data_IF_805564863627
#
_entry.id   IF_805564863627
#
_cell.length_a   1.000
_cell.length_b   1.000
_cell.length_c   1.000
_cell.angle_alpha   90.00
_cell.angle_beta   90.00
_cell.angle_gamma   90.00
#
_symmetry.space_group_name_H-M   'P 1'
#
loop_
_entity.id
_entity.type
_entity.pdbx_description
1 polymer ?
#
# COMPACT_ATOMS: atom_id res chain seq x y z
N UNK A 1 -30.08 -4.68 8.40
CA UNK A 1 -28.68 -5.33 8.30
C UNK A 1 -27.46 -4.60 7.62
N UNK A 2 -27.32 -3.75 7.92
CA UNK A 2 -26.11 -3.47 7.45
C UNK A 2 -24.76 -4.87 7.65
N UNK A 3 -24.59 -5.65 5.96
CA UNK A 3 -23.65 -6.63 6.19
C UNK A 3 -22.33 -6.16 6.06
N UNK A 4 -21.55 -6.97 6.62
CA UNK A 4 -20.22 -6.88 6.72
C UNK A 4 -19.38 -6.02 5.39
N UNK A 5 -18.53 -5.21 6.11
CA UNK A 5 -18.23 -3.77 4.99
C UNK A 5 -16.58 -4.67 5.04
N UNK A 6 -16.32 -5.16 3.50
CA UNK A 6 -15.07 -5.07 2.90
C UNK A 6 -14.13 -3.75 3.11
N UNK A 7 -13.12 -3.74 3.79
CA UNK A 7 -12.31 -2.58 3.83
C UNK A 7 -11.15 -3.19 2.81
N UNK A 8 -10.80 -2.37 1.72
CA UNK A 8 -9.24 -2.47 1.00
C UNK A 8 -7.95 -1.90 1.24
N UNK A 9 -6.83 -1.95 1.33
CA UNK A 9 -6.35 -1.20 1.64
C UNK A 9 -4.42 -1.59 0.93
N UNK A 10 -4.18 -0.87 0.23
CA UNK A 10 -3.20 -0.91 -0.85
C UNK A 10 -1.94 -0.33 0.01
N UNK A 11 -1.09 -0.94 -0.56
CA UNK A 11 0.22 -0.19 0.23
C UNK A 11 1.83 -1.11 -0.47
N UNK A 12 2.51 -0.27 -0.07
CA UNK A 12 4.26 -0.80 -0.75
C UNK A 12 4.58 -1.75 0.40
N UNK A 13 5.35 -2.81 0.21
CA UNK A 13 6.08 -3.96 0.99
C UNK A 13 7.07 -3.24 1.52
N UNK A 14 7.45 -2.28 1.99
CA UNK A 14 8.59 -1.02 2.35
C UNK A 14 7.94 -1.08 4.03
N UNK A 15 9.01 -1.69 4.71
CA UNK A 15 8.30 -1.44 6.69
C UNK A 15 8.10 -0.13 6.72
N UNK A 16 8.99 0.87 6.49
CA UNK A 16 8.70 1.80 6.93
C UNK A 16 7.66 2.76 6.81
N UNK A 17 6.86 2.25 5.24
CA UNK A 17 5.46 2.82 5.08
C UNK A 17 4.53 1.71 5.52
N UNK A 18 4.74 0.24 5.23
CA UNK A 18 3.77 -0.68 5.29
C UNK A 18 3.16 -0.62 6.50
N UNK A 19 3.98 -0.73 7.97
CA UNK A 19 3.77 -0.57 9.21
C UNK A 19 2.72 0.31 9.87
N UNK A 20 2.61 1.58 9.12
CA UNK A 20 1.29 2.70 9.41
C UNK A 20 -0.05 2.19 8.43
N UNK A 21 0.36 1.52 7.83
CA UNK A 21 -1.32 0.35 7.51
C UNK A 21 -1.17 -0.46 7.82
N UNK A 22 -0.53 -1.04 8.60
CA UNK A 22 -0.47 -2.63 9.36
C UNK A 22 -1.48 -2.38 11.10
N UNK A 23 -0.85 -0.78 11.11
CA UNK A 23 -1.07 -0.66 12.69
C UNK A 23 -2.47 0.14 12.48
N UNK A 24 -3.21 0.67 11.31
CA UNK A 24 -4.11 0.88 11.00
C UNK A 24 -5.37 0.50 10.95
N UNK A 25 -5.23 -1.19 10.38
CA UNK A 25 -5.58 -2.17 10.07
C UNK A 25 -6.05 -2.90 11.43
N UNK A 26 -4.84 -3.08 12.51
CA UNK A 26 -5.21 -3.57 13.46
C UNK A 26 -5.94 -2.88 14.28
N UNK A 27 -5.71 -1.35 14.35
CA UNK A 27 -6.77 -0.77 15.63
C UNK A 27 -8.36 -0.55 14.61
N UNK A 28 -8.58 -0.73 13.36
CA UNK A 28 -9.58 -0.72 12.61
C UNK A 28 -10.31 -2.48 13.21
N UNK A 29 -9.63 -3.05 12.64
CA UNK A 29 -10.02 -4.54 12.82
C UNK A 29 -10.47 -4.96 14.87
N UNK A 30 -9.80 -3.86 15.44
CA UNK A 30 -10.34 -4.20 17.04
C UNK A 30 -11.58 -3.31 17.13
N UNK A 31 -11.65 -2.21 16.45
CA UNK A 31 -12.69 -1.32 16.83
C UNK A 31 -13.83 -1.35 16.51
N UNK A 32 -13.80 -2.52 15.16
CA UNK A 32 -15.19 -2.43 13.94
C UNK A 32 -15.15 -3.97 13.98
N UNK A 33 -16.37 -4.48 14.32
CA UNK A 33 -16.62 -5.92 14.39
C UNK A 33 -17.56 -6.82 13.53
N UNK A 34 -18.26 -5.44 12.60
CA UNK A 34 -18.46 -6.05 10.92
C UNK A 34 -17.24 -5.32 9.82
N UNK A 35 -16.53 -5.38 10.08
CA UNK A 35 -15.33 -5.23 9.13
C UNK A 35 -14.21 -6.55 8.65
N UNK A 36 -14.61 -6.76 7.39
CA UNK A 36 -13.36 -7.72 6.66
C UNK A 36 -12.52 -6.80 6.29
N UNK A 37 -11.28 -7.08 6.57
CA UNK A 37 -9.91 -5.91 6.24
C UNK A 37 -8.81 -7.28 5.40
N UNK A 38 -8.68 -6.56 4.19
CA UNK A 38 -7.70 -7.12 2.58
C UNK A 38 -6.60 -6.27 2.72
N UNK A 39 -5.53 -6.29 2.82
CA UNK A 39 -4.51 -5.93 2.26
C UNK A 39 -3.73 -6.68 1.00
N UNK A 40 -3.54 -5.68 0.35
CA UNK A 40 -3.20 -5.41 -1.05
C UNK A 40 -1.68 -4.88 -1.28
N UNK A 41 -0.88 -5.84 -1.05
CA UNK A 41 0.80 -5.80 -1.12
C UNK A 41 1.69 -6.08 -1.85
N UNK A 42 2.86 -6.79 -2.19
CA UNK A 42 3.54 -7.34 -2.50
C UNK A 42 4.35 -8.21 -1.74
N UNK A 43 4.93 -9.68 -2.10
CA UNK A 43 4.83 -10.66 -1.58
C UNK A 43 5.67 -10.45 -0.40
N UNK A 44 6.73 -9.41 -0.11
CA UNK A 44 7.74 -9.76 0.62
C UNK A 44 6.99 -8.84 2.09
N UNK A 45 5.63 -8.48 1.87
CA UNK A 45 4.88 -8.24 3.25
C UNK A 45 4.12 -9.20 3.41
N UNK A 46 3.95 -10.39 3.26
CA UNK A 46 3.05 -11.16 3.39
C UNK A 46 3.33 -11.96 4.58
N UNK A 47 4.38 -12.00 5.19
CA UNK A 47 4.75 -12.14 6.77
C UNK A 47 4.39 -11.40 7.64
N UNK A 48 4.63 -10.16 7.28
CA UNK A 48 4.36 -8.80 8.53
C UNK A 48 2.21 -8.72 8.19
N UNK A 49 2.21 -8.86 7.55
CA UNK A 49 0.47 -9.13 7.71
C UNK A 49 0.23 -10.26 8.13
N UNK A 50 0.68 -11.55 8.35
CA UNK A 50 0.08 -12.82 9.16
C UNK A 50 0.84 -12.60 10.63
N UNK A 51 1.51 -11.81 11.00
CA UNK A 51 2.01 -11.25 12.41
C UNK A 51 1.35 -10.40 12.96
N UNK A 52 1.22 -9.38 12.45
CA UNK A 52 0.25 -8.37 12.45
C UNK A 52 -1.43 -8.32 12.96
N UNK A 53 -1.89 -9.61 11.71
CA UNK A 53 -3.12 -10.11 12.12
C UNK A 53 -3.20 -11.61 13.31
N UNK A 54 -2.11 -12.25 13.51
CA UNK A 54 -2.18 -12.99 15.02
C UNK A 54 -1.87 -11.89 16.08
N UNK A 55 -1.01 -10.55 16.07
CA UNK A 55 -0.75 -9.38 17.11
C UNK A 55 -2.04 -9.16 17.51
N UNK A 56 -2.98 -8.48 16.19
CA UNK A 56 -4.17 -8.25 16.25
C UNK A 56 -5.62 -8.95 17.16
N UNK A 57 -5.54 -9.88 17.20
CA UNK A 57 -6.06 -11.51 17.80
C UNK A 57 -5.91 -11.57 19.32
N UNK A 58 -4.58 -11.46 19.33
CA UNK A 58 -4.13 -11.12 20.77
C UNK A 58 -4.06 -9.95 21.50
N UNK A 59 -4.13 -8.97 21.54
CA UNK A 59 -4.56 -7.54 21.59
C UNK A 59 -6.26 -7.68 21.85
N UNK A 60 -6.77 -7.99 21.19
CA UNK A 60 -8.27 -8.40 21.18
C UNK A 60 -8.83 -8.64 22.28
N UNK A 61 -8.44 -10.13 22.21
CA UNK A 61 -7.86 -11.21 23.83
C UNK A 61 -7.85 -10.44 25.04
N UNK A 62 -6.86 -9.84 25.15
CA UNK A 62 -5.91 -9.27 26.37
C UNK A 62 -7.30 -8.40 26.50
N UNK A 63 -7.60 -7.24 25.56
CA UNK A 63 -8.94 -6.42 26.14
C UNK A 63 -10.14 -7.03 26.44
N UNK A 64 -10.57 -8.01 26.34
CA UNK A 64 -11.73 -9.13 26.29
C UNK A 64 -12.65 -8.47 25.69
N UNK A 65 -12.33 -8.35 24.15
CA UNK A 65 -12.93 -8.11 23.09
C UNK A 65 -13.40 -9.37 21.95
N UNK A 66 -14.39 -9.32 21.28
CA UNK A 66 -14.68 -10.20 20.11
C UNK A 66 -13.60 -10.56 19.07
N UNK A 67 -13.04 -11.69 19.19
CA UNK A 67 -11.55 -11.84 18.18
C UNK A 67 -11.83 -11.64 16.76
N UNK A 68 -11.23 -10.23 16.48
CA UNK A 68 -10.92 -9.98 14.92
C UNK A 68 -10.56 -11.24 14.01
N UNK A 69 -11.39 -11.16 12.98
CA UNK A 69 -11.49 -12.04 11.68
C UNK A 69 -9.85 -11.93 11.21
N UNK A 70 -8.97 -12.68 10.70
CA UNK A 70 -7.40 -12.75 10.41
C UNK A 70 -7.11 -11.56 8.86
N UNK A 71 -6.59 -10.45 8.93
CA UNK A 71 -6.50 -9.78 7.53
C UNK A 71 -5.95 -11.08 6.30
N UNK A 72 -6.96 -10.91 5.16
CA UNK A 72 -6.93 -11.50 4.01
C UNK A 72 -5.78 -10.50 2.96
N UNK A 73 -4.75 -11.27 2.72
CA UNK A 73 -3.59 -10.88 2.06
C UNK A 73 -3.90 -10.72 0.71
N UNK A 74 -3.45 -9.98 -0.39
CA UNK A 74 -3.86 -10.27 -1.87
C UNK A 74 -2.22 -9.66 -2.20
N UNK A 75 -1.74 -11.04 -3.03
CA UNK A 75 -0.38 -10.04 -4.03
C UNK A 75 -1.04 -9.69 -5.11
N UNK A 76 0.40 -8.20 -5.25
CA UNK A 76 0.50 -7.54 -6.45
C UNK A 76 1.77 -8.18 -7.11
N UNK A 77 1.57 -8.72 -8.42
CA UNK A 77 2.57 -8.90 -9.18
C UNK A 77 3.44 -7.89 -9.57
N UNK A 78 4.11 -8.02 -9.60
CA UNK A 78 5.55 -6.58 -9.39
C UNK A 78 6.87 -6.54 -8.73
N UNK A 79 7.14 -5.35 -9.12
CA UNK A 79 8.61 -5.33 -8.01
C UNK A 79 7.78 -3.98 -6.80
N UNK A 80 8.28 -3.40 -5.96
CA UNK A 80 7.72 -2.97 -4.87
C UNK A 80 8.93 -1.70 -5.28
N UNK A 81 8.49 -0.66 -4.43
CA UNK A 81 9.11 0.69 -4.48
C UNK A 81 10.33 0.30 -4.06
N UNK A 82 10.71 0.26 -2.93
CA UNK A 82 12.26 0.05 -2.53
C UNK A 82 13.34 -0.31 -3.24
N UNK A 83 12.89 -2.11 -3.70
CA UNK A 83 13.18 -2.38 -4.56
C UNK A 83 13.91 -1.90 -5.98
N UNK A 84 12.77 -0.84 -6.50
CA UNK A 84 12.33 -0.19 -8.12
C UNK A 84 13.48 0.93 -8.29
N UNK A 85 13.38 1.41 -6.50
CA UNK A 85 14.33 2.66 -6.44
C UNK A 85 15.99 2.09 -5.90
N UNK A 86 16.34 0.62 -6.21
CA UNK A 86 17.48 0.51 -5.82
C UNK A 86 18.70 0.16 -7.40
N UNK A 87 17.32 0.31 -8.60
CA UNK A 87 17.96 0.04 -9.62
C UNK A 87 19.11 0.92 -10.48
N UNK A 88 20.34 0.47 -11.04
CA UNK A 88 21.20 1.65 -12.10
C UNK A 88 20.35 2.82 -12.10
N UNK A 89 19.35 2.70 -13.16
CA UNK A 89 18.42 3.96 -13.88
C UNK A 89 18.11 4.83 -12.84
N UNK A 90 17.62 4.69 -11.58
CA UNK A 90 17.24 5.29 -10.59
C UNK A 90 18.19 6.08 -10.01
N UNK A 91 19.91 5.83 -9.81
CA UNK A 91 21.02 6.12 -9.26
C UNK A 91 20.81 7.25 -8.19
N UNK A 92 19.66 6.79 -7.16
CA UNK A 92 19.27 7.11 -5.99
C UNK A 92 20.06 7.42 -4.89
N UNK A 93 20.95 6.12 -4.67
CA UNK A 93 21.56 6.07 -3.29
C UNK A 93 23.07 6.65 -3.68
N UNK A 94 23.28 6.79 -5.11
CA UNK A 94 24.62 7.16 -5.52
C UNK A 94 24.50 8.95 -5.36
N UNK A 95 23.42 9.42 -5.51
CA UNK A 95 22.84 11.27 -5.34
C UNK A 95 22.62 11.37 -3.82
N UNK A 96 21.85 10.44 -2.91
CA UNK A 96 21.87 10.47 -1.44
C UNK A 96 23.37 10.39 -0.42
N UNK A 97 24.25 9.73 -1.21
CA UNK A 97 25.58 9.49 -0.64
C UNK A 97 26.26 10.66 -0.85
N UNK A 98 26.16 12.07 -1.42
CA UNK A 98 26.56 12.71 -1.96
C UNK A 98 26.59 14.09 -0.82
N UNK A 99 27.47 14.88 -0.57
CA UNK A 99 27.83 15.75 0.43
C UNK A 99 26.46 16.97 0.28
N UNK A 100 25.85 17.16 1.59
CA UNK A 100 25.25 18.12 1.06
C UNK A 100 25.65 19.18 0.74
N UNK A 101 25.31 20.17 0.09
CA UNK A 101 25.37 21.19 -1.05
C UNK A 101 24.67 22.15 -2.20
N UNK A 102 24.41 23.36 -2.29
CA UNK A 102 23.77 23.50 -2.94
C UNK A 102 23.61 22.86 -4.21
N UNK A 103 25.15 22.72 -5.46
CA UNK A 103 24.82 22.21 -6.46
C UNK A 103 24.35 20.54 -6.33
N UNK A 104 24.75 19.64 -5.07
CA UNK A 104 24.66 18.10 -4.98
C UNK A 104 22.90 17.92 -4.34
N UNK A 105 22.22 18.96 -3.99
CA UNK A 105 21.08 19.01 -3.63
C UNK A 105 20.00 19.26 -4.19
N UNK A 106 20.69 20.38 -5.55
CA UNK A 106 19.90 20.63 -6.73
C UNK A 106 19.62 19.30 -7.90
N UNK A 107 20.92 18.22 -7.62
CA UNK A 107 20.86 16.69 -8.15
C UNK A 107 19.78 16.19 -7.54
N UNK A 108 19.91 16.19 -6.62
CA UNK A 108 19.01 15.49 -5.36
C UNK A 108 17.37 16.01 -5.82
N UNK A 109 17.26 17.06 -6.01
CA UNK A 109 15.86 17.58 -6.75
C UNK A 109 15.13 17.01 -7.89
N UNK A 110 16.54 16.94 -8.99
CA UNK A 110 15.99 17.19 -10.07
C UNK A 110 15.98 15.38 -10.01
N UNK A 111 16.45 14.39 -9.56
CA UNK A 111 15.92 12.77 -9.57
C UNK A 111 14.86 12.42 -8.76
N UNK A 112 14.40 13.54 -7.87
CA UNK A 112 12.87 13.10 -7.32
C UNK A 112 11.69 12.51 -8.02
N UNK A 113 11.67 12.82 -9.41
CA UNK A 113 10.71 12.64 -10.43
C UNK A 113 10.94 10.75 -10.85
N UNK A 114 12.21 10.37 -11.24
CA UNK A 114 12.59 8.93 -11.34
C UNK A 114 12.47 8.61 -9.97
N UNK A 115 12.14 8.48 -8.39
CA UNK A 115 12.74 8.44 -7.33
C UNK A 115 11.00 7.76 -7.17
N UNK A 116 10.07 9.03 -7.61
CA UNK A 116 8.92 8.70 -7.36
C UNK A 116 7.93 8.05 -8.17
N UNK A 117 8.29 7.57 -9.35
CA UNK A 117 7.80 6.54 -10.08
C UNK A 117 9.30 5.60 -10.92
N UNK A 118 10.07 5.14 -10.14
CA UNK A 118 10.79 3.99 -10.14
C UNK A 118 10.73 2.82 -11.10
N UNK A 119 9.59 3.15 -12.34
CA UNK A 119 9.01 1.65 -12.71
C UNK A 119 8.93 2.56 -14.24
N UNK A 120 9.35 1.16 -15.00
CA UNK A 120 8.62 1.50 -16.51
C UNK A 120 7.82 1.66 -16.76
N UNK A 121 7.09 2.44 -18.23
CA UNK A 121 5.87 2.24 -18.29
C UNK A 121 4.73 1.28 -18.55
N UNK A 122 5.78 0.33 -18.96
CA UNK A 122 5.00 -1.14 -18.63
C UNK A 122 4.76 -2.20 -17.69
N UNK A 123 5.78 -1.53 -16.84
CA UNK A 123 5.98 -2.37 -15.22
C UNK A 123 4.61 -1.75 -14.40
N UNK A 124 4.69 -0.50 -14.96
CA UNK A 124 3.42 0.73 -14.24
C UNK A 124 2.36 -0.17 -14.47
N UNK A 125 1.94 -0.09 -16.16
CA UNK A 125 1.20 -0.23 -16.59
C UNK A 125 0.23 -2.15 -15.97
N UNK A 126 1.27 -2.94 -16.25
CA UNK A 126 1.13 -4.55 -15.22
C UNK A 126 0.56 -4.21 -13.88
N UNK A 127 1.09 -3.91 -12.79
CA UNK A 127 1.03 -3.51 -11.96
C UNK A 127 -0.13 -2.79 -11.32
N UNK A 128 -0.82 -1.53 -12.50
CA UNK A 128 -2.12 -0.93 -11.87
C UNK A 128 -2.90 -2.16 -12.18
N UNK A 129 -3.18 -2.83 -13.18
CA UNK A 129 -3.79 -4.08 -13.78
C UNK A 129 -4.28 -5.25 -12.49
N UNK A 130 -2.74 -5.54 -12.35
CA UNK A 130 -3.17 -6.46 -10.83
C UNK A 130 -3.59 -4.98 -9.60
N UNK A 131 -3.88 -3.80 -9.76
CA UNK A 131 -4.65 -3.48 -8.56
C UNK A 131 -6.02 -3.02 -8.94
N UNK A 132 -6.31 -3.13 -10.37
CA UNK A 132 -8.23 -3.52 -10.61
C UNK A 132 -8.32 -4.85 -10.21
N UNK A 133 -7.57 -6.19 -10.52
CA UNK A 133 -8.14 -7.01 -10.59
C UNK A 133 -8.39 -7.58 -9.45
N UNK A 134 -7.70 -6.82 -8.33
CA UNK A 134 -7.78 -7.49 -6.68
C UNK A 134 -8.95 -6.44 -6.35
N UNK A 135 -8.72 -5.26 -7.06
CA UNK A 135 -10.36 -3.83 -6.71
C UNK A 135 -11.46 -5.00 -7.25
N UNK A 136 -11.58 -5.42 -8.14
CA UNK A 136 -12.67 -6.17 -8.52
C UNK A 136 -12.83 -7.56 -7.98
N UNK A 137 -12.07 -8.59 -7.68
CA UNK A 137 -12.17 -9.61 -6.89
C UNK A 137 -12.41 -9.29 -5.25
N UNK A 138 -12.15 -8.28 -4.53
CA UNK A 138 -12.77 -7.99 -2.98
C UNK A 138 -14.12 -7.13 -3.29
N UNK A 139 -14.10 -6.48 -4.12
CA UNK A 139 -15.66 -5.78 -4.34
C UNK A 139 -15.62 -4.94 -3.04
N UNK A 140 -14.73 -3.62 -2.64
CA UNK A 140 -14.95 -3.61 -1.74
C UNK A 140 -15.63 -2.25 -1.41
N UNK A 141 -16.24 -1.95 0.46
CA UNK A 141 -17.24 -0.33 0.28
C UNK A 141 -16.32 0.89 0.33
N UNK A 142 -15.08 0.54 0.86
CA UNK A 142 -13.70 1.59 0.91
C UNK A 142 -12.26 1.05 0.80
N UNK A 143 -11.89 2.19 0.20
CA UNK A 143 -10.83 1.55 -0.12
C UNK A 143 -9.48 3.07 0.50
N UNK A 144 -8.73 2.12 0.64
CA UNK A 144 -7.61 3.48 1.37
C UNK A 144 -5.83 3.13 0.28
N UNK A 145 -5.49 4.33 0.52
CA UNK A 145 -4.46 4.02 -0.69
C UNK A 145 -3.11 4.47 0.00
N UNK A 146 -2.01 4.19 0.31
CA UNK A 146 -1.06 4.69 0.76
C UNK A 146 -0.24 5.57 -0.13
N UNK A 147 0.44 7.04 0.36
CA UNK A 147 0.61 8.15 -0.87
C UNK A 147 1.52 7.78 -1.50
N UNK A 148 2.22 6.58 -1.74
CA UNK A 148 3.34 6.32 -2.40
C UNK A 148 3.36 5.08 -3.29
N UNK A 149 1.96 4.75 -2.89
CA UNK A 149 1.05 3.42 -3.98
C UNK A 149 0.50 4.24 -5.39
N UNK A 150 1.78 4.78 -6.20
CA UNK A 150 1.11 5.94 -7.40
C UNK A 150 0.55 4.97 -8.12
N UNK A 151 0.24 3.90 -8.42
CA UNK A 151 -0.64 2.79 -9.20
C UNK A 151 -1.76 3.26 -9.12
N UNK A 152 -2.79 3.04 -7.97
CA UNK A 152 -4.19 2.76 -7.86
C UNK A 152 -4.19 4.69 -7.35
N UNK A 153 -3.73 5.52 -7.28
CA UNK A 153 -4.25 6.61 -7.27
C UNK A 153 -4.84 7.53 -8.43
N UNK A 154 -4.22 6.79 -9.23
CA UNK A 154 -4.64 6.96 -11.00
C UNK A 154 -6.57 6.80 -11.15
N UNK A 155 -6.76 5.85 -10.60
CA UNK A 155 -8.44 5.42 -10.98
C UNK A 155 -9.01 5.77 -9.81
N UNK A 156 -8.47 6.48 -8.68
CA UNK A 156 -9.27 7.03 -7.74
C UNK A 156 -9.86 8.12 -8.26
N UNK A 157 -8.86 8.93 -8.93
CA UNK A 157 -9.24 10.21 -9.49
C UNK A 157 -10.12 9.97 -10.90
N UNK A 158 -9.73 8.92 -11.91
CA UNK A 158 -10.98 8.73 -12.41
C UNK A 158 -12.53 8.42 -12.16
N UNK A 159 -12.34 7.51 -10.92
CA UNK A 159 -13.84 7.31 -9.98
C UNK A 159 -14.31 8.52 -9.27
N UNK A 160 -13.19 9.33 -9.22
CA UNK A 160 -14.49 10.79 -8.63
C UNK A 160 -14.68 11.85 -9.76
N UNK A 161 -13.53 12.17 -10.89
CA UNK A 161 -14.18 12.32 -11.98
C UNK A 161 -15.20 12.03 -12.88
N UNK A 162 -15.95 10.55 -12.43
CA UNK A 162 -16.71 9.62 -13.30
C UNK A 162 -18.06 10.46 -12.35
N UNK A 163 -17.65 10.12 -10.79
CA UNK A 163 -19.44 10.69 -9.68
C UNK A 163 -19.32 11.67 -9.96
N UNK A 164 -18.44 13.06 -10.21
CA UNK A 164 -18.78 14.21 -10.18
C UNK A 164 -19.59 15.15 -11.74
N UNK A 165 -20.00 13.77 -12.35
CA UNK A 165 -20.60 14.07 -14.19
C UNK A 165 -21.60 13.16 -14.07
N UNK A 166 -22.29 12.80 -12.95
CA UNK A 166 -23.86 12.30 -12.81
C UNK A 166 -24.75 13.38 -11.86
#
# INVERSE_FOLDING_TARGET
MEGLKRLLLFTNSDFGQANVVLATAHELGIACEDVEIHIASFQGLRSGVDDASRFMQTTAAQQKKKTPRPFVFHKIKGTSWGPATKRPETAIFETLELTPGVVNSAKGVAILPAVMIPWSPREFLDMYKETERVFDEVNPDLTIVEPLFTQRRIRLKSLQFRCSQN
#
